data_IF_283426741794
#
_entry.id   IF_283426741794
#
_cell.length_a   1.000
_cell.length_b   1.000
_cell.length_c   1.000
_cell.angle_alpha   90.00
_cell.angle_beta   90.00
_cell.angle_gamma   90.00
#
_symmetry.space_group_name_H-M   'P 1'
#
loop_
_entity.id
_entity.type
_entity.pdbx_description
1 polymer ?
#
# COMPACT_ATOMS: atom_id res chain seq x y z
N UNK A 1 -26.63 -20.58 -11.24
CA UNK A 1 -26.33 -21.64 -10.38
C UNK A 1 -25.62 -22.31 -10.89
N UNK A 2 -24.17 -22.63 -9.38
CA UNK A 2 -23.41 -23.43 -9.40
C UNK A 2 -22.05 -23.50 -10.19
N UNK A 3 -21.00 -22.68 -10.54
CA UNK A 3 -19.87 -23.22 -10.31
C UNK A 3 -18.81 -22.34 -9.43
N UNK A 4 -19.10 -22.99 -8.42
CA UNK A 4 -17.47 -22.26 -7.36
C UNK A 4 -16.79 -23.64 -7.22
N UNK A 5 -15.32 -22.85 -6.62
CA UNK A 5 -14.59 -23.48 -5.96
C UNK A 5 -13.38 -24.81 -6.87
N UNK A 6 -12.59 -24.53 -6.83
CA UNK A 6 -11.06 -25.00 -6.86
C UNK A 6 -10.10 -24.10 -6.11
N UNK A 7 -10.27 -24.35 -5.22
CA UNK A 7 -9.49 -23.38 -3.96
C UNK A 7 -7.93 -24.08 -3.61
N UNK A 8 -7.21 -23.44 -3.95
CA UNK A 8 -5.41 -23.54 -2.70
C UNK A 8 -5.52 -24.60 -2.68
N UNK A 9 -4.14 -25.48 -3.16
CA UNK A 9 -3.16 -26.66 -2.20
C UNK A 9 -1.92 -26.26 -2.52
N UNK A 10 -1.30 -25.10 -2.00
CA UNK A 10 0.07 -25.08 -1.81
C UNK A 10 0.39 -25.20 -0.45
N UNK A 11 1.18 -27.07 -0.58
CA UNK A 11 1.56 -27.74 0.72
C UNK A 11 2.92 -26.96 0.61
N UNK A 12 2.86 -26.30 1.85
CA UNK A 12 4.14 -25.74 2.76
C UNK A 12 4.77 -27.14 3.12
N UNK A 13 5.57 -27.90 2.69
CA UNK A 13 6.37 -29.23 3.36
C UNK A 13 7.72 -28.42 3.68
N UNK A 14 7.22 -28.51 5.27
CA UNK A 14 8.94 -28.04 6.21
C UNK A 14 9.80 -29.48 6.06
N UNK A 15 10.67 -29.56 5.07
CA UNK A 15 12.13 -30.60 5.71
C UNK A 15 12.67 -29.96 6.31
N UNK A 16 12.50 -30.37 7.89
CA UNK A 16 13.58 -30.51 8.94
C UNK A 16 14.53 -31.86 8.52
N UNK A 17 16.15 -31.32 8.16
CA UNK A 17 16.79 -32.11 8.99
C UNK A 17 17.36 -32.42 9.83
N UNK A 18 17.14 -33.40 10.61
CA UNK A 18 17.65 -34.45 11.94
C UNK A 18 19.04 -33.73 11.34
N UNK A 19 19.70 -33.75 12.34
CA UNK A 19 21.13 -33.69 12.70
C UNK A 19 21.33 -34.34 13.61
N UNK A 20 21.89 -35.25 13.96
CA UNK A 20 22.48 -36.22 14.85
C UNK A 20 23.95 -36.38 14.60
N UNK A 21 24.86 -35.38 15.46
CA UNK A 21 26.10 -36.44 16.46
C UNK A 21 26.41 -35.72 17.78
N UNK A 22 26.74 -36.16 18.70
CA UNK A 22 27.15 -35.75 20.13
C UNK A 22 28.04 -35.49 20.36
N UNK A 23 28.59 -34.86 21.03
CA UNK A 23 30.21 -35.09 22.16
C UNK A 23 30.31 -33.31 22.60
N UNK A 24 29.81 -33.31 24.18
CA UNK A 24 30.72 -33.68 24.94
C UNK A 24 32.31 -32.72 25.33
N UNK A 25 31.80 -32.27 26.91
CA UNK A 25 32.38 -31.49 27.79
C UNK A 25 32.62 -29.88 27.78
N UNK A 26 32.29 -29.72 28.53
CA UNK A 26 32.92 -28.85 29.50
C UNK A 26 32.45 -28.29 31.00
N UNK A 27 33.24 -29.06 32.11
CA UNK A 27 32.93 -28.28 33.05
C UNK A 27 31.87 -27.19 34.15
N UNK A 28 31.15 -28.04 35.18
CA UNK A 28 30.92 -27.11 36.08
C UNK A 28 31.94 -26.25 36.61
N UNK A 29 31.37 -25.14 37.22
CA UNK A 29 31.13 -23.88 37.67
C UNK A 29 30.38 -23.59 38.99
N UNK A 30 30.76 -23.82 40.23
CA UNK A 30 29.90 -23.08 41.14
C UNK A 30 29.50 -21.62 41.54
N UNK A 31 28.40 -21.28 42.66
CA UNK A 31 27.83 -20.17 42.21
C UNK A 31 28.39 -19.23 43.11
N UNK A 32 28.73 -18.03 42.58
CA UNK A 32 29.09 -16.94 43.71
C UNK A 32 27.82 -15.99 44.38
N UNK A 33 27.59 -15.98 45.44
CA UNK A 33 26.60 -15.29 46.26
C UNK A 33 26.24 -13.94 45.59
N UNK A 34 24.81 -13.92 46.24
CA UNK A 34 23.81 -12.51 45.94
C UNK A 34 24.43 -11.48 46.85
N UNK A 35 24.81 -10.19 46.32
CA UNK A 35 24.45 -8.79 46.55
C UNK A 35 23.52 -8.60 47.02
N UNK A 36 22.91 -8.30 47.89
CA UNK A 36 21.63 -7.53 48.82
C UNK A 36 22.05 -5.82 48.35
N UNK A 37 21.30 -5.23 47.80
CA UNK A 37 21.15 -3.48 47.68
C UNK A 37 20.80 -3.16 48.88
N UNK A 38 21.79 -2.14 49.63
CA UNK A 38 21.23 -1.51 50.92
C UNK A 38 20.02 -0.53 50.47
N UNK A 39 19.39 0.14 51.68
CA UNK A 39 18.24 0.99 51.19
C UNK A 39 18.71 2.87 51.86
N UNK A 40 18.09 3.46 50.41
CA UNK A 40 18.30 4.82 50.57
C UNK A 40 19.21 5.86 49.84
N UNK A 41 18.31 6.26 48.50
CA UNK A 41 18.45 7.40 47.89
C UNK A 41 17.44 8.10 47.62
N UNK A 42 16.84 8.74 47.78
CA UNK A 42 15.10 8.95 47.60
C UNK A 42 15.76 10.14 46.32
N UNK A 43 15.97 9.85 45.16
CA UNK A 43 15.99 10.70 44.02
C UNK A 43 14.51 10.82 43.51
N UNK A 44 14.31 11.73 43.99
CA UNK A 44 13.39 12.94 43.14
C UNK A 44 13.63 13.36 41.62
N UNK A 45 13.35 12.04 40.83
CA UNK A 45 13.37 12.79 39.42
C UNK A 45 12.73 11.68 38.46
N UNK A 46 11.15 12.08 37.88
CA UNK A 46 10.48 11.73 36.81
C UNK A 46 8.98 12.07 37.08
N UNK A 47 8.39 13.30 37.12
CA UNK A 47 7.20 13.60 35.85
C UNK A 47 7.29 14.75 35.16
N UNK A 48 8.25 14.66 34.16
CA UNK A 48 8.12 15.41 33.11
C UNK A 48 7.75 14.19 31.45
N UNK A 49 6.78 13.65 31.74
CA UNK A 49 6.23 13.17 30.64
C UNK A 49 5.95 14.20 29.31
N UNK A 50 7.43 14.46 29.26
CA UNK A 50 7.15 14.50 27.84
C UNK A 50 6.47 13.66 26.82
N UNK A 51 5.29 14.41 26.11
CA UNK A 51 4.17 13.55 25.34
C UNK A 51 5.34 13.34 24.01
N UNK A 52 5.43 12.62 24.27
CA UNK A 52 6.38 11.56 23.25
C UNK A 52 5.00 11.03 22.16
N UNK A 53 4.85 11.86 20.73
CA UNK A 53 4.07 11.11 19.86
C UNK A 53 4.23 9.78 19.36
N UNK A 54 2.74 9.01 19.99
CA UNK A 54 3.02 7.63 20.25
C UNK A 54 2.58 7.40 18.29
N UNK A 55 3.37 7.40 17.83
CA UNK A 55 3.27 6.66 16.07
C UNK A 55 2.64 4.93 16.75
N UNK A 56 1.38 4.88 15.86
CA UNK A 56 1.22 3.30 15.79
C UNK A 56 2.23 2.27 15.58
N UNK A 57 2.35 1.25 16.22
CA UNK A 57 3.16 0.32 15.42
C UNK A 57 2.81 -0.19 13.92
N UNK A 58 1.58 0.29 13.46
CA UNK A 58 1.10 0.13 12.03
C UNK A 58 1.97 0.64 10.84
N UNK A 59 2.37 2.16 11.38
CA UNK A 59 3.08 2.81 11.00
C UNK A 59 4.37 2.55 11.04
N UNK A 60 5.19 1.79 11.97
CA UNK A 60 6.50 1.38 12.22
C UNK A 60 6.93 -0.16 10.97
N UNK A 61 6.35 -0.53 10.05
CA UNK A 61 6.91 -0.95 9.11
C UNK A 61 7.55 -0.18 7.90
N UNK A 62 9.03 0.28 8.19
CA UNK A 62 10.15 1.02 7.62
C UNK A 62 10.09 0.01 6.15
N UNK A 63 10.06 0.21 4.94
CA UNK A 63 10.05 -0.09 3.73
C UNK A 63 11.99 -0.29 3.57
N UNK A 64 12.03 -1.08 3.19
CA UNK A 64 13.44 -2.07 2.76
C UNK A 64 14.00 -0.95 1.67
N UNK A 65 14.99 0.16 1.72
CA UNK A 65 15.51 0.95 1.21
C UNK A 65 15.55 2.11 0.53
N UNK A 66 15.55 3.22 0.20
CA UNK A 66 15.83 4.70 0.54
C UNK A 66 14.85 5.30 0.03
N UNK A 67 13.66 5.79 0.23
CA UNK A 67 12.89 7.09 0.21
C UNK A 67 12.58 7.37 -1.24
N UNK A 68 10.99 7.08 -1.48
CA UNK A 68 10.14 8.07 -1.50
C UNK A 68 8.39 7.74 -1.61
N UNK A 69 8.76 6.47 -2.76
CA UNK A 69 7.41 5.87 -2.55
C UNK A 69 6.91 5.32 -1.38
N UNK A 70 5.80 5.27 -0.68
CA UNK A 70 4.73 4.21 0.34
C UNK A 70 4.60 3.07 -0.89
N UNK A 71 5.85 2.68 -1.16
CA UNK A 71 5.48 0.94 -1.69
C UNK A 71 4.69 0.58 -0.71
N UNK A 72 3.79 0.82 -0.22
CA UNK A 72 2.46 0.32 0.26
C UNK A 72 1.59 0.64 -1.04
N UNK A 73 0.69 -0.39 -1.45
CA UNK A 73 -0.82 -0.01 -1.89
C UNK A 73 -1.93 0.02 -1.15
N UNK A 74 -1.61 1.01 -0.44
CA UNK A 74 -2.12 0.75 0.90
C UNK A 74 -2.90 2.02 1.17
N UNK A 75 -2.48 3.16 1.65
CA UNK A 75 -2.59 3.94 2.71
C UNK A 75 -3.64 5.09 1.77
N UNK A 76 -3.43 5.59 0.31
CA UNK A 76 -4.08 6.34 -0.84
C UNK A 76 -5.66 5.48 -1.28
N UNK A 77 -6.01 3.99 -1.06
CA UNK A 77 -6.60 3.34 -1.33
C UNK A 77 -7.08 3.08 0.06
N UNK A 78 -6.36 3.05 1.56
CA UNK A 78 -7.44 3.01 2.52
C UNK A 78 -8.45 3.15 2.44
N UNK A 79 -9.51 2.62 2.74
CA UNK A 79 -11.34 2.87 2.91
C UNK A 79 -10.71 3.78 4.42
N UNK A 80 -11.52 4.77 4.38
CA UNK A 80 -11.38 6.01 5.61
C UNK A 80 -11.84 4.84 6.34
N UNK A 81 -12.87 4.20 6.25
CA UNK A 81 -13.49 3.33 7.86
C UNK A 81 -12.28 2.58 8.10
N UNK A 82 -11.23 2.67 7.66
CA UNK A 82 -10.18 1.44 8.33
C UNK A 82 -8.92 2.74 8.81
N UNK A 83 -8.92 3.87 8.89
CA UNK A 83 -8.22 5.05 9.56
C UNK A 83 -8.35 4.77 11.01
N UNK A 84 -9.86 4.62 11.30
CA UNK A 84 -9.88 4.46 13.00
C UNK A 84 -9.08 3.21 13.73
N UNK A 85 -9.01 2.20 12.56
CA UNK A 85 -7.96 0.92 13.12
C UNK A 85 -6.27 1.32 13.40
N UNK A 86 -6.21 2.71 12.76
CA UNK A 86 -4.99 2.91 13.69
C UNK A 86 -4.46 3.69 14.61
N UNK A 87 -5.99 4.37 14.98
CA UNK A 87 -5.72 4.79 16.40
C UNK A 87 -6.92 3.95 17.49
N UNK A 88 -6.51 3.12 16.94
CA UNK A 88 -7.22 1.92 18.52
C UNK A 88 -5.98 1.61 19.39
N UNK A 89 -6.12 1.54 20.47
CA UNK A 89 -5.11 1.53 21.83
C UNK A 89 -4.89 -0.27 21.63
N UNK A 90 -3.57 0.04 20.60
CA UNK A 90 -3.45 -1.83 20.38
C UNK A 90 -2.41 -1.80 21.83
N UNK A 91 -2.95 -2.84 22.90
CA UNK A 91 -2.25 -3.59 24.16
C UNK A 91 -1.25 -4.04 23.66
N UNK A 92 -0.22 -3.31 24.55
CA UNK A 92 1.33 -4.43 24.08
C UNK A 92 1.14 -5.81 24.89
N UNK A 93 0.05 -6.28 23.68
CA UNK A 93 0.56 -7.92 23.90
C UNK A 93 1.01 -8.68 22.68
N UNK A 94 1.19 -10.12 22.44
CA UNK A 94 1.68 -10.57 21.30
C UNK A 94 0.87 -10.36 20.46
N UNK A 95 -0.45 -10.94 20.72
CA UNK A 95 -1.22 -10.96 19.77
C UNK A 95 -2.18 -9.97 20.19
N UNK A 96 -2.71 -9.36 18.78
CA UNK A 96 -3.94 -8.40 18.88
C UNK A 96 -4.90 -8.09 17.92
N UNK A 97 -6.24 -8.66 18.04
CA UNK A 97 -7.10 -8.87 16.94
C UNK A 97 -8.49 -7.67 17.49
N UNK A 98 -8.80 -7.44 16.33
CA UNK A 98 -9.31 -6.11 16.17
C UNK A 98 -10.69 -6.28 15.03
N UNK A 99 -11.57 -6.67 15.63
CA UNK A 99 -12.73 -6.42 15.15
C UNK A 99 -13.42 -5.58 14.89
N UNK A 100 -13.76 -4.55 13.61
CA UNK A 100 -14.59 -3.22 13.52
C UNK A 100 -15.93 -3.62 12.64
N UNK A 101 -17.27 -2.95 12.95
CA UNK A 101 -18.03 -2.59 12.02
C UNK A 101 -18.02 -1.12 11.48
N UNK A 102 -18.15 -0.67 10.64
CA UNK A 102 -18.52 0.73 10.39
C UNK A 102 -19.94 1.08 9.66
N UNK A 103 -20.19 2.38 9.67
CA UNK A 103 -21.55 2.10 9.08
C UNK A 103 -21.50 4.00 8.73
N UNK A 104 -21.45 4.07 7.12
CA UNK A 104 -21.41 5.22 6.48
C UNK A 104 -22.22 5.49 5.63
N UNK A 105 -22.74 6.94 5.55
CA UNK A 105 -23.05 7.41 3.93
C UNK A 105 -22.67 7.95 2.98
N UNK A 106 -22.82 7.97 1.88
CA UNK A 106 -21.64 8.36 0.82
C UNK A 106 -22.76 9.22 -0.53
N UNK A 107 -22.30 10.53 -0.19
CA UNK A 107 -23.28 11.62 -1.43
C UNK A 107 -21.98 11.18 -2.90
N UNK A 108 -22.30 10.87 -3.71
CA UNK A 108 -21.95 10.72 -5.27
C UNK A 108 -22.46 11.22 -6.39
N UNK A 109 -22.08 12.62 -7.06
CA UNK A 109 -22.68 12.73 -8.52
C UNK A 109 -22.34 12.08 -9.44
N UNK A 110 -21.83 11.44 -9.55
CA UNK A 110 -21.67 10.43 -10.38
C UNK A 110 -21.05 9.48 -10.62
N UNK A 111 -22.09 8.20 -9.65
CA UNK A 111 -22.18 6.78 -9.98
C UNK A 111 -21.59 6.13 -10.86
N UNK A 112 -21.74 6.13 -12.06
CA UNK A 112 -21.26 5.46 -12.98
C UNK A 112 -19.99 6.15 -13.68
N UNK A 113 -19.38 6.75 -13.62
CA UNK A 113 -18.34 7.52 -13.56
C UNK A 113 -18.12 7.73 -15.17
N UNK A 114 -19.25 8.72 -15.36
CA UNK A 114 -19.72 9.23 -17.00
C UNK A 114 -20.24 10.37 -17.21
N UNK A 115 -19.36 11.44 -17.56
CA UNK A 115 -19.97 12.41 -17.68
C UNK A 115 -21.23 12.56 -18.66
N UNK A 116 -21.48 12.29 -19.81
CA UNK A 116 -22.45 12.00 -20.70
C UNK A 116 -23.66 10.88 -19.94
N UNK A 117 -23.83 10.25 -19.12
CA UNK A 117 -24.63 9.94 -17.94
C UNK A 117 -24.70 10.05 -16.19
N UNK A 118 -24.06 11.50 -16.19
CA UNK A 118 -23.92 11.57 -14.65
C UNK A 118 -25.53 11.39 -14.18
N UNK A 119 -25.68 10.85 -12.70
CA UNK A 119 -26.28 10.38 -12.00
C UNK A 119 -25.58 10.44 -10.31
N UNK A 120 -26.60 11.13 -9.63
CA UNK A 120 -25.96 11.37 -8.32
C UNK A 120 -26.60 9.89 -7.18
N UNK A 121 -26.18 9.42 -6.28
CA UNK A 121 -26.95 9.10 -5.38
C UNK A 121 -26.39 9.17 -4.20
N UNK A 122 -27.00 8.61 -2.74
CA UNK A 122 -26.83 8.33 -1.55
C UNK A 122 -26.80 6.93 -1.12
N UNK A 123 -24.92 5.94 -1.03
CA UNK A 123 -25.06 4.96 -0.90
C UNK A 123 -24.81 4.94 0.80
N UNK A 124 -25.37 3.84 1.30
CA UNK A 124 -25.63 3.54 2.77
C UNK A 124 -24.51 2.61 2.55
N UNK A 125 -23.60 2.56 3.15
CA UNK A 125 -22.43 1.39 3.34
C UNK A 125 -22.28 0.59 5.08
N UNK A 126 -22.16 -0.90 4.75
CA UNK A 126 -21.74 -1.01 6.08
C UNK A 126 -20.91 -2.04 6.01
N UNK A 127 -19.32 -1.85 6.80
CA UNK A 127 -18.40 -2.60 6.48
C UNK A 127 -17.68 -3.25 7.57
N UNK A 128 -17.87 -4.38 8.17
CA UNK A 128 -17.21 -5.35 9.02
C UNK A 128 -15.94 -5.49 8.28
N UNK A 129 -15.28 -5.12 9.47
CA UNK A 129 -13.32 -6.03 8.67
C UNK A 129 -12.93 -6.47 10.21
N UNK A 130 -11.82 -6.68 10.13
CA UNK A 130 -11.04 -7.80 11.14
C UNK A 130 -9.39 -7.93 10.70
N UNK A 131 -8.58 -6.95 11.72
CA UNK A 131 -7.58 -7.04 11.92
C UNK A 131 -6.99 -8.03 12.49
N UNK A 132 -5.69 -8.77 12.44
CA UNK A 132 -4.47 -9.38 12.97
C UNK A 132 -3.19 -8.38 13.10
N UNK A 133 -2.90 -8.70 14.58
CA UNK A 133 -1.72 -8.45 14.50
C UNK A 133 -1.06 -9.01 15.94
N UNK A 134 0.13 -9.77 15.22
CA UNK A 134 1.50 -10.42 16.21
C UNK A 134 2.75 -9.77 16.03
N UNK A 135 3.18 -9.21 17.12
CA UNK A 135 4.03 -8.20 17.40
C UNK A 135 5.59 -9.01 18.09
N UNK A 136 6.58 -9.83 17.57
CA UNK A 136 7.45 -10.54 18.43
C UNK A 136 8.48 -9.24 17.91
N UNK A 137 9.98 -9.49 19.04
CA UNK A 137 11.01 -8.63 18.15
C UNK A 137 11.26 -8.35 16.99
N UNK A 138 11.45 -10.02 16.46
CA UNK A 138 11.77 -10.23 15.70
C UNK A 138 11.00 -10.60 14.64
N UNK A 139 9.71 -10.71 14.81
CA UNK A 139 8.94 -11.44 13.72
C UNK A 139 7.38 -10.89 13.89
N UNK A 140 7.23 -9.92 12.76
CA UNK A 140 5.67 -9.50 12.81
C UNK A 140 4.89 -10.14 11.95
N UNK A 141 3.25 -9.78 12.35
CA UNK A 141 2.87 -10.54 11.12
C UNK A 141 1.51 -9.82 11.12
N UNK A 142 0.74 -8.98 10.17
CA UNK A 142 -0.36 -8.32 9.99
C UNK A 142 -0.97 -8.34 8.89
N UNK A 143 -2.44 -9.13 9.60
CA UNK A 143 -3.52 -9.48 8.22
C UNK A 143 -4.84 -8.79 8.53
N UNK A 144 -5.45 -7.82 7.92
CA UNK A 144 -6.85 -7.42 7.47
C UNK A 144 -7.39 -7.99 6.79
N UNK A 145 -8.88 -7.94 7.03
CA UNK A 145 -9.71 -8.48 5.57
C UNK A 145 -10.98 -7.51 6.18
N UNK A 146 -11.56 -7.07 5.22
CA UNK A 146 -12.68 -5.64 5.18
C UNK A 146 -13.55 -6.46 3.98
N UNK A 147 -15.15 -6.05 4.76
CA UNK A 147 -16.19 -6.25 3.28
C UNK A 147 -16.96 -5.13 3.51
N UNK A 148 -17.68 -4.45 2.33
CA UNK A 148 -18.19 -3.38 2.39
C UNK A 148 -19.58 -3.75 1.52
N UNK A 149 -20.65 -3.69 2.40
CA UNK A 149 -22.00 -3.49 1.81
C UNK A 149 -22.70 -2.65 1.41
N UNK A 150 -23.33 -2.47 0.43
CA UNK A 150 -24.10 -0.95 0.00
C UNK A 150 -25.29 -1.09 -0.57
N UNK A 151 -26.41 -0.06 -0.17
CA UNK A 151 -27.31 0.51 -0.73
C UNK A 151 -27.52 1.83 -1.30
N UNK A 152 -28.05 1.28 -2.28
CA UNK A 152 -28.50 2.26 -3.02
C UNK A 152 -29.83 3.47 -2.93
N UNK A 153 -29.49 4.65 -2.75
CA UNK A 153 -31.19 4.96 -2.24
C UNK A 153 -32.03 5.27 -3.15
N UNK A 154 -31.60 5.40 -4.23
CA UNK A 154 -32.43 5.81 -5.41
C UNK A 154 -32.29 4.51 -6.36
N UNK A 155 -32.03 3.17 -5.57
CA UNK A 155 -31.66 2.41 -6.93
C UNK A 155 -31.26 2.74 -8.19
N UNK A 156 -30.03 3.41 -8.33
CA UNK A 156 -29.55 3.49 -9.63
C UNK A 156 -28.14 2.25 -9.93
N UNK A 157 -28.21 1.12 -8.84
CA UNK A 157 -27.62 -0.01 -9.17
C UNK A 157 -28.20 -1.04 -7.91
N UNK A 158 -28.60 -2.07 -8.52
CA UNK A 158 -28.72 -3.38 -7.01
C UNK A 158 -27.81 -3.20 -5.96
N UNK A 159 -28.37 -3.42 -5.06
CA UNK A 159 -27.58 -3.15 -3.45
C UNK A 159 -27.03 -4.69 -3.34
N UNK A 160 -25.71 -4.45 -3.04
CA UNK A 160 -24.33 -5.64 -3.05
C UNK A 160 -23.85 -5.61 -1.98
N UNK A 161 -24.15 -6.80 -1.37
CA UNK A 161 -23.70 -7.35 -0.08
C UNK A 161 -22.02 -7.63 -0.07
N UNK A 162 -21.71 -7.68 -1.30
CA UNK A 162 -20.06 -8.10 -1.34
C UNK A 162 -19.60 -6.90 -2.41
N UNK A 163 -20.26 -6.07 -2.51
CA UNK A 163 -19.74 -4.43 -3.29
C UNK A 163 -17.93 -4.12 -3.21
N UNK A 164 -17.55 -4.36 -2.17
CA UNK A 164 -16.12 -4.34 -2.45
C UNK A 164 -16.11 -5.16 -1.31
N UNK A 165 -14.18 -5.66 -1.52
CA UNK A 165 -13.54 -6.68 -0.43
C UNK A 165 -12.25 -6.07 -0.77
N UNK A 166 -11.44 -5.76 0.35
CA UNK A 166 -10.06 -5.80 0.66
C UNK A 166 -9.65 -6.44 2.05
N UNK A 167 -8.59 -7.46 1.18
CA UNK A 167 -7.26 -7.66 2.12
C UNK A 167 -6.00 -7.44 1.78
N UNK A 168 -5.51 -7.11 3.19
CA UNK A 168 -4.10 -7.17 3.24
C UNK A 168 -3.54 -8.16 4.76
N UNK A 169 -2.30 -8.56 3.81
CA UNK A 169 -1.69 -9.36 4.35
C UNK A 169 0.09 -8.78 4.70
N UNK A 170 0.71 -9.14 5.45
CA UNK A 170 2.33 -8.70 5.60
C UNK A 170 2.91 -9.41 6.72
N UNK A 171 3.70 -9.94 6.63
CA UNK A 171 4.83 -10.43 7.05
C UNK A 171 6.30 -10.09 7.34
N UNK A 172 6.98 -9.39 8.62
CA UNK A 172 8.49 -9.58 8.60
C UNK A 172 8.99 -10.55 9.58
N UNK A 173 10.11 -10.57 9.11
CA UNK A 173 11.15 -11.54 9.37
C UNK A 173 12.36 -11.05 10.20
N UNK A 174 12.99 -11.04 10.55
CA UNK A 174 14.62 -11.03 10.80
C UNK A 174 14.77 -11.75 11.58
N UNK A 175 15.58 -12.73 11.06
CA UNK A 175 16.49 -13.63 11.66
C UNK A 175 17.70 -13.53 12.44
N UNK A 176 18.60 -12.41 11.61
CA UNK A 176 19.43 -11.85 12.53
C UNK A 176 19.70 -10.31 12.34
N UNK A 177 20.31 -9.52 12.71
CA UNK A 177 20.63 -8.59 12.70
C UNK A 177 20.89 -7.73 11.24
N UNK A 178 21.43 -8.77 10.20
CA UNK A 178 21.75 -8.14 8.98
C UNK A 178 20.85 -8.77 8.29
N UNK A 179 19.96 -9.26 8.26
CA UNK A 179 19.07 -10.02 7.07
C UNK A 179 17.68 -9.92 7.49
N UNK A 180 16.60 -9.37 6.90
CA UNK A 180 15.55 -9.05 6.70
C UNK A 180 14.37 -9.81 5.70
N UNK A 181 13.60 -10.17 6.07
CA UNK A 181 12.56 -10.75 4.96
C UNK A 181 11.03 -10.06 5.14
N UNK A 182 10.82 -9.78 4.12
CA UNK A 182 9.58 -9.33 4.28
C UNK A 182 9.00 -9.97 2.92
N UNK A 183 6.92 -10.24 3.38
CA UNK A 183 6.07 -10.18 2.58
C UNK A 183 4.98 -9.66 2.44
N UNK A 184 4.32 -8.94 1.55
CA UNK A 184 2.95 -8.22 1.76
C UNK A 184 2.24 -8.90 0.66
N UNK A 185 0.81 -8.83 0.93
CA UNK A 185 -0.33 -9.59 0.00
C UNK A 185 -0.88 -8.35 -0.20
N UNK A 186 -1.85 -8.04 -1.12
CA UNK A 186 -2.81 -7.15 -1.19
C UNK A 186 -3.97 -7.86 -2.06
N UNK A 187 -4.92 -8.12 -1.55
CA UNK A 187 -6.08 -8.24 -2.77
C UNK A 187 -7.23 -7.66 -2.57
N UNK A 188 -7.80 -6.81 -3.73
CA UNK A 188 -8.82 -6.04 -3.86
C UNK A 188 -10.15 -6.24 -4.92
N UNK A 189 -11.39 -6.26 -4.33
CA UNK A 189 -12.09 -6.79 -5.38
C UNK A 189 -13.52 -5.68 -5.03
N UNK A 190 -13.98 -5.62 -6.50
CA UNK A 190 -14.65 -4.12 -6.59
C UNK A 190 -15.69 -4.01 -7.48
N UNK A 191 -16.46 -4.66 -6.95
CA UNK A 191 -18.07 -5.03 -7.86
C UNK A 191 -19.16 -3.62 -8.32
N UNK A 192 -18.72 -2.54 -7.65
CA UNK A 192 -19.22 -1.04 -7.20
C UNK A 192 -19.36 -0.72 -8.83
N UNK A 193 -20.44 0.17 -9.30
CA UNK A 193 -21.11 1.26 -10.61
C UNK A 193 -19.58 1.90 -10.83
N UNK A 194 -18.91 2.16 -9.90
CA UNK A 194 -17.85 3.44 -9.86
C UNK A 194 -16.67 2.71 -9.30
N UNK A 195 -16.60 0.95 -9.85
CA UNK A 195 -15.24 0.37 -9.77
C UNK A 195 -14.25 0.65 -10.53
N UNK A 196 -12.81 0.69 -9.90
CA UNK A 196 -11.73 1.48 -11.17
C UNK A 196 -10.69 0.44 -10.65
N UNK A 197 -9.74 0.54 -11.60
CA UNK A 197 -8.32 -0.01 -11.70
C UNK A 197 -6.96 0.71 -12.27
N UNK A 198 -6.53 0.29 -10.95
CA UNK A 198 -5.18 1.57 -11.48
C UNK A 198 -5.26 2.56 -11.50
N UNK A 199 -6.20 3.18 -10.26
CA UNK A 199 -6.83 4.93 -10.60
C UNK A 199 -7.16 5.39 -11.54
N UNK A 200 -7.50 4.48 -12.82
CA UNK A 200 -8.84 4.92 -14.01
C UNK A 200 -9.75 4.40 -14.02
N UNK A 201 -10.90 4.91 -14.18
CA UNK A 201 -12.41 4.71 -14.47
C UNK A 201 -12.60 3.71 -15.71
N UNK A 202 -12.84 2.62 -15.75
CA UNK A 202 -13.18 1.79 -16.62
C UNK A 202 -14.69 1.59 -16.87
N UNK A 203 -15.69 2.52 -16.26
CA UNK A 203 -16.90 2.81 -16.91
C UNK A 203 -17.95 2.18 -16.15
N UNK A 204 -17.69 1.70 -14.54
CA UNK A 204 -18.14 0.69 -13.71
C UNK A 204 -17.88 -0.99 -13.77
N UNK A 205 -16.91 -1.38 -14.96
CA UNK A 205 -16.41 -2.64 -15.16
C UNK A 205 -15.57 -3.40 -13.55
N UNK A 206 -16.54 -4.52 -13.07
CA UNK A 206 -15.80 -4.75 -11.85
C UNK A 206 -14.83 -5.66 -12.01
N UNK A 207 -14.25 -5.35 -10.85
CA UNK A 207 -12.89 -5.80 -11.25
C UNK A 207 -12.22 -6.83 -9.49
N UNK A 208 -11.19 -7.32 -9.78
CA UNK A 208 -10.25 -7.64 -9.00
C UNK A 208 -8.90 -7.51 -9.43
N UNK A 209 -8.11 -7.42 -8.10
CA UNK A 209 -6.76 -7.61 -8.24
C UNK A 209 -5.88 -8.24 -6.71
N UNK A 210 -4.69 -9.10 -7.13
CA UNK A 210 -4.12 -9.46 -6.51
C UNK A 210 -2.38 -9.06 -6.19
N UNK A 211 -2.33 -8.53 -5.54
CA UNK A 211 -0.48 -7.92 -5.29
C UNK A 211 0.29 -8.71 -4.44
N UNK A 212 1.36 -9.51 -4.72
CA UNK A 212 2.14 -10.50 -3.97
C UNK A 212 3.81 -9.49 -4.09
N UNK A 213 4.10 -9.28 -2.94
CA UNK A 213 5.54 -8.80 -2.84
C UNK A 213 6.50 -9.40 -1.58
N UNK A 214 7.08 -10.45 -1.80
CA UNK A 214 8.36 -10.97 -0.93
C UNK A 214 9.50 -10.10 -1.32
N UNK A 215 10.33 -10.00 -0.65
CA UNK A 215 11.50 -9.06 0.00
C UNK A 215 12.66 -9.74 0.49
N UNK A 216 13.59 -9.44 0.54
CA UNK A 216 15.64 -9.90 1.58
C UNK A 216 15.86 -8.44 1.32
N UNK A 217 16.39 -7.85 2.70
CA UNK A 217 17.28 -7.03 2.93
C UNK A 217 18.51 -7.35 3.73
N UNK A 218 19.44 -7.28 2.86
CA UNK A 218 20.48 -7.78 3.51
C UNK A 218 21.73 -6.48 3.76
N UNK A 219 22.13 -6.67 4.78
CA UNK A 219 23.10 -5.27 5.65
C UNK A 219 24.19 -6.28 5.21
N UNK A 220 24.85 -6.76 3.89
CA UNK A 220 26.70 -6.79 3.44
C UNK A 220 27.47 -6.01 4.15
N UNK A 221 27.76 -5.08 4.53
CA UNK A 221 28.62 -4.16 5.36
C UNK A 221 27.95 -2.89 5.96
N UNK A 222 28.44 -2.52 7.03
CA UNK A 222 28.10 -1.54 8.15
C UNK A 222 27.63 -0.51 7.54
N UNK A 223 27.65 -0.02 6.27
CA UNK A 223 27.00 1.30 5.49
C UNK A 223 26.45 0.85 3.91
N UNK A 224 26.71 -1.08 3.94
CA UNK A 224 25.75 -0.93 2.73
C UNK A 224 24.77 -2.22 2.64
N UNK A 225 23.99 -1.56 1.97
CA UNK A 225 22.85 -2.61 1.74
C UNK A 225 22.25 -2.86 0.93
N UNK A 226 22.27 -4.46 0.59
CA UNK A 226 21.55 -4.71 -0.62
C UNK A 226 19.53 -5.32 -0.17
N UNK A 227 18.67 -4.71 -1.23
CA UNK A 227 17.72 -4.98 -1.03
C UNK A 227 17.29 -5.65 -2.56
N UNK A 228 16.27 -6.86 -2.53
CA UNK A 228 15.80 -7.73 -3.51
C UNK A 228 14.36 -7.64 -3.30
N UNK A 229 13.62 -7.49 -4.09
CA UNK A 229 12.07 -7.74 -4.26
C UNK A 229 11.78 -8.38 -5.41
N UNK A 230 10.56 -8.97 -4.84
CA UNK A 230 10.10 -9.83 -6.39
C UNK A 230 8.39 -9.16 -5.99
N UNK A 231 8.04 -8.87 -7.25
CA UNK A 231 6.39 -8.41 -7.44
C UNK A 231 5.92 -9.50 -8.31
N UNK A 232 4.12 -10.03 -7.62
CA UNK A 232 3.22 -10.41 -8.99
C UNK A 232 1.92 -10.17 -8.58
N UNK A 233 1.87 -8.98 -9.61
CA UNK A 233 0.34 -8.54 -9.64
C UNK A 233 -0.34 -9.35 -10.94
N UNK A 234 -1.81 -9.26 -9.95
CA UNK A 234 -2.83 -9.99 -11.47
C UNK A 234 -3.88 -9.18 -10.98
N UNK A 235 -4.56 -8.76 -11.89
CA UNK A 235 -5.85 -8.17 -12.36
C UNK A 235 -6.87 -8.55 -13.42
N UNK A 236 -7.66 -8.71 -12.77
CA UNK A 236 -8.98 -9.23 -13.64
C UNK A 236 -10.45 -8.35 -13.65
N UNK A 237 -10.78 -8.24 -15.15
CA UNK A 237 -12.07 -7.36 -15.24
C UNK A 237 -12.83 -8.24 -15.78
N UNK A 238 -14.04 -8.30 -14.74
CA UNK A 238 -15.47 -8.84 -15.08
C UNK A 238 -16.40 -8.28 -15.76
N UNK A 239 -17.47 -8.47 -16.79
CA UNK A 239 -18.54 -8.13 -17.26
C UNK A 239 -17.68 -7.48 -18.75
N UNK A 240 -19.34 -6.38 -19.44
CA UNK A 240 -18.87 -6.11 -20.24
C UNK A 240 -18.01 -4.89 -20.08
N UNK A 241 -16.99 -4.77 -20.23
CA UNK A 241 -15.93 -2.99 -20.30
C UNK A 241 -14.82 -3.43 -21.07
N UNK A 242 -14.34 -1.71 -21.11
CA UNK A 242 -13.02 -1.94 -22.61
C UNK A 242 -12.03 -2.40 -21.44
N UNK A 243 -11.83 -2.86 -20.32
CA UNK A 243 -10.43 -3.44 -20.12
C UNK A 243 -10.28 -4.58 -20.03
N UNK A 244 -8.91 -4.65 -19.51
CA UNK A 244 -7.90 -5.80 -20.09
C UNK A 244 -7.76 -6.20 -18.90
N UNK A 245 -7.69 -7.71 -19.04
CA UNK A 245 -6.90 -8.42 -18.26
C UNK A 245 -5.14 -8.58 -17.92
N UNK A 246 -4.57 -8.86 -16.77
CA UNK A 246 -3.11 -8.69 -17.14
C UNK A 246 -2.99 -9.24 -15.81
N UNK A 247 -1.31 -9.74 -16.02
CA UNK A 247 -0.44 -10.51 -15.35
C UNK A 247 1.01 -9.54 -15.27
N UNK A 248 1.70 -9.26 -13.90
CA UNK A 248 2.45 -8.37 -13.91
C UNK A 248 3.58 -9.22 -13.19
N UNK A 249 4.90 -8.91 -13.37
CA UNK A 249 5.88 -9.56 -12.91
C UNK A 249 6.96 -9.22 -12.79
N UNK A 250 7.35 -8.35 -11.48
CA UNK A 250 8.34 -7.55 -11.26
C UNK A 250 9.42 -8.41 -10.56
N UNK A 251 10.58 -7.57 -10.79
CA UNK A 251 12.16 -7.67 -10.16
C UNK A 251 12.69 -7.09 -9.42
N UNK A 252 13.27 -6.39 -8.54
CA UNK A 252 13.52 -5.41 -7.81
C UNK A 252 15.06 -5.64 -7.23
N UNK A 253 16.26 -4.74 -7.36
CA UNK A 253 17.52 -5.00 -7.07
C UNK A 253 18.17 -3.48 -6.67
N UNK A 254 18.17 -3.08 -5.51
CA UNK A 254 19.12 -1.74 -4.93
C UNK A 254 20.12 -2.19 -4.11
N UNK A 255 20.95 -1.78 -4.60
CA UNK A 255 22.55 -1.40 -3.83
C UNK A 255 22.34 -0.41 -3.25
N UNK A 256 22.52 -0.05 -1.84
CA UNK A 256 22.63 1.12 -1.45
C UNK A 256 23.60 1.44 -0.17
N UNK A 257 24.43 2.56 -0.37
CA UNK A 257 25.81 3.09 0.75
C UNK A 257 25.66 3.99 1.27
N UNK A 258 25.65 4.00 2.72
CA UNK A 258 26.09 5.03 3.17
C UNK A 258 26.73 6.37 2.96
N UNK A 259 27.47 6.69 2.49
CA UNK A 259 28.70 7.50 2.12
C UNK A 259 29.15 8.47 3.50
N UNK A 260 27.92 9.32 4.23
CA UNK A 260 27.93 9.56 5.65
C UNK A 260 26.64 9.74 5.77
N UNK A 261 26.48 10.10 6.96
CA UNK A 261 24.87 10.33 8.08
C UNK A 261 24.18 11.03 7.11
N UNK A 262 24.03 11.89 6.31
CA UNK A 262 23.12 12.60 5.35
C UNK A 262 22.93 12.01 4.03
N UNK A 263 23.93 11.27 3.58
CA UNK A 263 24.14 11.28 2.17
C UNK A 263 24.09 9.82 1.63
N UNK A 264 23.76 9.07 1.22
CA UNK A 264 23.29 7.81 1.02
C UNK A 264 23.35 7.40 -0.75
N UNK A 265 23.93 6.71 -1.51
CA UNK A 265 24.23 6.69 -2.95
C UNK A 265 23.49 5.15 -3.19
N UNK A 266 22.39 4.99 -4.38
CA UNK A 266 22.01 4.11 -5.25
C UNK A 266 22.11 3.56 -6.22
N UNK A 267 22.79 2.30 -6.44
CA UNK A 267 22.44 1.39 -7.60
C UNK A 267 21.07 0.89 -7.81
N UNK A 268 19.92 0.64 -8.74
CA UNK A 268 19.14 -0.07 -8.65
C UNK A 268 18.81 -0.83 -10.22
N UNK A 269 18.35 -2.16 -10.41
CA UNK A 269 17.61 -2.49 -11.68
C UNK A 269 16.44 -2.77 -11.48
N UNK A 270 15.48 -2.55 -11.89
CA UNK A 270 13.97 -2.77 -12.24
C UNK A 270 13.70 -3.72 -13.14
N UNK A 271 13.32 -4.81 -13.17
CA UNK A 271 12.68 -5.63 -14.29
C UNK A 271 11.66 -6.01 -14.11
N UNK A 272 10.37 -5.31 -15.20
CA UNK A 272 9.23 -5.97 -15.50
C UNK A 272 8.70 -6.63 -16.48
N UNK A 273 7.94 -7.94 -17.12
CA UNK A 273 6.96 -8.60 -17.78
C UNK A 273 5.93 -8.23 -17.67
N UNK A 274 5.27 -7.99 -18.44
CA UNK A 274 3.93 -7.82 -18.72
C UNK A 274 3.15 -8.66 -19.74
N UNK A 275 2.20 -9.84 -19.06
CA UNK A 275 1.56 -10.39 -19.99
C UNK A 275 -0.28 -10.44 -19.88
N UNK A 276 -0.34 -9.68 -21.46
CA UNK A 276 -1.95 -9.57 -21.33
C UNK A 276 -2.78 -10.34 -22.42
N UNK A 277 -3.52 -11.06 -21.42
CA UNK A 277 -4.20 -12.30 -21.74
C UNK A 277 -4.98 -11.93 -22.46
N UNK A 278 -5.52 -12.81 -23.74
CA UNK A 278 -6.56 -13.34 -24.65
C UNK A 278 -6.07 -12.34 -25.79
N UNK A 279 -5.30 -12.25 -26.18
CA UNK A 279 -4.88 -11.53 -27.73
C UNK A 279 -4.94 -10.25 -27.70
N UNK A 280 -5.21 -9.34 -26.60
CA UNK A 280 -5.50 -7.65 -26.69
C UNK A 280 -4.39 -7.08 -26.10
N UNK A 281 -3.25 -7.56 -27.14
CA UNK A 281 -2.03 -6.87 -27.02
C UNK A 281 -0.59 -7.83 -26.98
N UNK A 282 0.51 -7.26 -27.68
CA UNK A 282 1.91 -8.12 -27.56
C UNK A 282 1.97 -7.68 -25.76
N UNK A 283 3.24 -9.06 -25.49
CA UNK A 283 3.48 -8.96 -24.19
C UNK A 283 4.69 -7.87 -23.86
N UNK A 284 5.17 -7.18 -23.01
CA UNK A 284 5.95 -6.41 -22.86
C UNK A 284 7.00 -6.72 -21.61
N UNK A 285 8.61 -6.60 -22.09
CA UNK A 285 9.40 -6.94 -21.32
C UNK A 285 10.08 -5.12 -20.91
N UNK A 286 10.60 -4.81 -19.55
CA UNK A 286 11.13 -3.50 -19.24
C UNK A 286 12.44 -4.13 -18.15
N UNK A 287 13.32 -3.47 -18.78
CA UNK A 287 14.89 -3.53 -18.13
C UNK A 287 14.88 -1.98 -17.77
N UNK A 288 14.97 -1.68 -16.61
CA UNK A 288 15.39 -0.09 -15.54
C UNK A 288 16.27 0.09 -15.00
N UNK A 289 17.88 -0.14 -15.54
CA UNK A 289 18.92 0.32 -14.24
C UNK A 289 18.85 1.57 -13.96
N UNK A 290 18.95 1.86 -12.95
CA UNK A 290 18.83 3.17 -12.12
C UNK A 290 20.18 3.35 -11.27
N UNK A 291 19.95 4.89 -10.82
CA UNK A 291 21.63 5.57 -10.14
C UNK A 291 20.58 6.28 -9.27
N UNK A 292 20.66 6.99 -7.99
CA UNK A 292 19.47 7.72 -7.39
C UNK A 292 20.23 8.25 -5.82
N UNK A 293 20.09 8.91 -5.42
CA UNK A 293 20.38 9.03 -3.90
C UNK A 293 19.52 9.55 -3.07
N UNK A 294 19.79 9.53 -2.07
CA UNK A 294 18.83 10.25 -0.80
C UNK A 294 19.80 10.80 0.05
N UNK A 295 19.13 12.48 0.28
CA UNK A 295 20.56 13.77 1.29
C UNK A 295 19.30 13.97 2.15
N UNK A 296 19.81 13.94 3.41
CA UNK A 296 18.96 14.47 4.39
C UNK A 296 19.61 16.14 4.65
N UNK A 297 18.83 16.45 3.96
CA UNK A 297 19.09 18.44 3.99
C UNK A 297 19.08 18.90 5.57
N UNK A 298 18.22 18.69 6.04
CA UNK A 298 17.86 19.43 7.52
C UNK A 298 17.36 18.00 8.72
N UNK A 299 17.25 18.00 10.09
CA UNK A 299 16.84 17.20 10.85
C UNK A 299 15.69 16.56 10.41
N UNK A 300 14.80 17.23 9.59
CA UNK A 300 13.23 17.13 9.57
C UNK A 300 12.98 17.08 7.78
N UNK A 301 14.24 17.26 7.17
CA UNK A 301 13.90 17.40 5.78
C UNK A 301 14.69 16.68 4.72
N UNK A 302 14.56 15.51 4.30
CA UNK A 302 15.25 14.67 2.97
C UNK A 302 14.26 14.57 2.10
N UNK A 303 15.62 14.35 0.58
CA UNK A 303 14.99 14.55 -0.87
C UNK A 303 15.42 13.63 -1.10
N UNK A 304 14.81 12.84 -1.89
CA UNK A 304 15.65 11.57 -2.61
C UNK A 304 15.19 11.28 -4.13
N UNK A 305 16.28 11.14 -5.12
CA UNK A 305 16.35 11.09 -6.28
C UNK A 305 16.80 9.78 -7.04
N UNK A 306 15.96 9.03 -7.89
CA UNK A 306 16.59 7.81 -8.69
C UNK A 306 16.20 8.07 -9.81
N UNK A 307 17.00 7.49 -11.03
CA UNK A 307 16.51 7.35 -12.38
C UNK A 307 17.14 6.79 -13.38
N UNK A 308 16.82 6.55 -14.64
CA UNK A 308 17.87 5.74 -15.29
C UNK A 308 16.82 5.76 -17.15
N UNK A 309 17.35 4.99 -18.03
CA UNK A 309 16.78 4.90 -18.80
C UNK A 309 15.55 3.42 -18.35
N UNK A 310 14.39 3.45 -19.32
CA UNK A 310 13.74 2.09 -19.17
C UNK A 310 13.69 1.65 -20.79
N UNK A 311 14.50 0.68 -20.89
CA UNK A 311 14.40 -0.21 -22.20
C UNK A 311 13.13 -1.17 -22.39
N UNK A 312 12.30 -0.79 -23.22
CA UNK A 312 11.37 -1.77 -23.05
C UNK A 312 10.96 -2.41 -24.78
N UNK A 313 11.07 -3.74 -24.41
CA UNK A 313 10.80 -4.66 -25.80
C UNK A 313 8.69 -4.90 -26.11
N UNK A 314 8.43 -4.68 -26.98
CA UNK A 314 6.81 -4.53 -27.04
C UNK A 314 6.70 -4.87 -28.61
N UNK A 315 6.19 -5.91 -28.56
CA UNK A 315 5.53 -6.50 -29.82
C UNK A 315 6.80 -6.82 -30.79
N UNK A 316 8.34 -6.81 -30.66
CA UNK A 316 9.41 -7.07 -31.31
C UNK A 316 9.83 -5.47 -31.68
N UNK A 317 9.46 -4.49 -31.37
CA UNK A 317 9.78 -3.15 -31.18
C UNK A 317 10.39 -2.72 -30.04
N UNK A 318 11.57 -1.78 -29.93
CA UNK A 318 12.21 -1.32 -28.73
C UNK A 318 12.15 0.13 -28.11
N UNK A 319 12.15 0.35 -27.08
CA UNK A 319 11.40 1.49 -26.95
C UNK A 319 12.33 1.72 -25.70
N UNK A 320 13.15 3.04 -26.08
CA UNK A 320 13.92 3.91 -24.75
C UNK A 320 13.45 4.29 -24.30
N UNK A 321 12.81 4.93 -23.05
CA UNK A 321 11.68 6.21 -21.97
C UNK A 321 12.60 6.25 -20.96
N UNK A 322 12.94 7.41 -20.50
CA UNK A 322 13.52 8.39 -19.28
C UNK A 322 12.60 7.09 -17.87
N UNK A 323 12.95 6.49 -17.16
CA UNK A 323 12.30 6.67 -16.08
C UNK A 323 12.53 7.27 -14.66
N UNK A 324 12.27 7.82 -13.97
CA UNK A 324 12.50 8.57 -13.42
C UNK A 324 11.97 8.85 -11.73
N UNK A 325 11.96 8.43 -10.44
CA UNK A 325 11.19 8.97 -9.31
C UNK A 325 12.24 9.79 -8.60
N UNK A 326 11.48 10.73 -8.37
CA UNK A 326 12.09 12.02 -7.36
C UNK A 326 11.08 12.59 -6.34
N UNK A 327 11.13 12.64 -5.14
CA UNK A 327 10.39 12.78 -3.83
C UNK A 327 10.66 13.57 -2.62
N UNK A 328 10.28 14.64 -1.90
CA UNK A 328 10.54 15.21 -0.80
C UNK A 328 9.95 15.09 0.10
N UNK A 329 10.20 14.41 1.24
CA UNK A 329 9.39 14.41 2.93
C UNK A 329 9.91 15.43 4.10
N UNK A 330 8.96 16.00 4.71
CA UNK A 330 8.91 17.15 5.73
C UNK A 330 8.62 16.72 6.70
N UNK A 331 9.33 16.71 7.76
CA UNK A 331 8.52 15.70 9.29
C UNK A 331 8.75 17.42 9.67
N UNK A 332 7.26 18.04 10.17
CA UNK A 332 6.64 19.20 10.73
C UNK A 332 6.41 19.49 12.31
N UNK A 333 6.19 20.71 12.97
CA UNK A 333 5.91 20.51 14.62
C UNK A 333 4.43 19.59 14.47
N UNK A 334 3.47 20.12 13.64
CA UNK A 334 2.01 19.70 13.47
C UNK A 334 2.06 18.42 12.28
N UNK A 335 2.90 17.82 11.97
CA UNK A 335 2.22 16.80 11.01
C UNK A 335 3.15 16.06 9.92
N UNK A 336 3.38 15.87 8.81
CA UNK A 336 4.21 15.33 7.71
C UNK A 336 3.54 15.81 6.26
N UNK A 337 4.73 16.32 5.93
CA UNK A 337 4.39 16.67 4.76
C UNK A 337 5.20 15.76 3.28
N UNK A 338 4.93 15.49 2.42
CA UNK A 338 5.52 15.04 1.23
C UNK A 338 4.96 15.40 0.11
N UNK A 339 5.74 15.44 -1.12
CA UNK A 339 5.51 15.15 -2.31
C UNK A 339 6.23 14.35 -3.38
N UNK A 340 5.89 13.68 -4.11
CA UNK A 340 6.78 12.58 -4.98
C UNK A 340 6.16 13.07 -6.53
N UNK A 341 7.32 12.57 -7.13
CA UNK A 341 7.16 12.43 -8.35
C UNK A 341 7.48 10.97 -9.31
N UNK A 342 6.73 10.13 -10.01
CA UNK A 342 7.37 8.93 -10.76
C UNK A 342 7.62 8.71 -11.63
N UNK A 343 7.93 8.89 -12.93
CA UNK A 343 7.38 8.45 -14.63
C UNK A 343 8.56 6.85 -14.74
N UNK A 344 7.12 6.24 -15.05
CA UNK A 344 7.62 4.46 -15.27
C UNK A 344 7.28 4.20 -16.51
N UNK A 345 7.36 2.98 -17.12
CA UNK A 345 6.65 2.44 -17.82
C UNK A 345 5.33 1.14 -17.01
N UNK A 346 4.07 0.99 -16.96
CA UNK A 346 3.81 0.32 -15.89
C UNK A 346 2.44 -0.16 -16.73
N UNK A 347 1.43 -0.34 -16.44
CA UNK A 347 0.03 -0.75 -17.00
C UNK A 347 -0.61 0.23 -16.79
N UNK A 348 -1.47 0.73 -17.78
CA UNK A 348 -3.02 1.62 -17.45
C UNK A 348 -4.00 1.40 -16.74
N UNK A 349 -3.58 0.52 -15.63
CA UNK A 349 -4.96 0.10 -14.64
C UNK A 349 -6.32 -0.48 -15.42
N UNK A 350 -6.00 -1.08 -16.40
CA UNK A 350 -7.16 -2.19 -17.00
C UNK A 350 -7.14 -1.54 -18.51
N UNK A 351 -6.69 -0.28 -18.85
CA UNK A 351 -6.42 0.10 -20.27
C UNK A 351 -6.18 -0.80 -21.25
N UNK A 352 -5.21 -1.78 -20.88
CA UNK A 352 -4.31 -2.34 -21.65
C UNK A 352 -2.88 -1.60 -22.15
N UNK A 353 -2.23 -3.22 -22.27
CA UNK A 353 -1.23 -2.85 -22.88
C UNK A 353 0.22 -1.64 -22.01
N UNK A 354 1.55 -2.09 -21.96
CA UNK A 354 2.26 -0.76 -21.23
C UNK A 354 2.37 0.82 -21.51
N UNK A 355 2.74 1.45 -20.31
CA UNK A 355 1.96 2.60 -21.07
C UNK A 355 3.50 3.56 -20.18
N UNK A 356 3.91 4.83 -20.57
CA UNK A 356 4.54 5.20 -20.24
C UNK A 356 3.52 6.57 -19.23
N UNK A 357 3.70 6.17 -17.97
CA UNK A 357 2.88 6.58 -16.50
C UNK A 357 3.84 7.62 -16.10
N UNK A 358 3.16 8.84 -15.50
CA UNK A 358 3.54 10.13 -15.17
C UNK A 358 2.84 9.63 -14.07
N UNK A 359 3.07 10.42 -12.91
CA UNK A 359 2.28 10.61 -11.58
C UNK A 359 3.21 11.74 -10.73
N UNK A 360 2.03 12.61 -10.02
CA UNK A 360 2.47 13.30 -8.91
C UNK A 360 1.66 13.22 -8.12
N UNK A 361 2.18 13.17 -6.62
CA UNK A 361 1.38 13.17 -5.53
C UNK A 361 2.02 13.68 -4.61
N UNK A 362 0.79 14.29 -3.86
CA UNK A 362 1.51 15.12 -2.12
C UNK A 362 0.41 14.24 -1.55
N UNK A 363 1.06 14.14 0.29
CA UNK A 363 0.62 14.17 1.00
C UNK A 363 0.45 15.02 2.27
N UNK A 364 -0.05 14.84 3.06
CA UNK A 364 -0.12 15.87 4.45
C UNK A 364 -1.02 15.19 5.22
N UNK A 365 -0.17 15.14 6.48
CA UNK A 365 -0.58 14.17 8.09
C UNK A 365 -0.57 15.00 8.80
N UNK A 366 -1.68 15.32 9.37
CA UNK A 366 -1.62 16.37 10.41
C UNK A 366 -2.36 15.31 11.87
N UNK A 367 -1.54 14.89 12.70
CA UNK A 367 -2.49 14.66 13.78
C UNK A 367 -2.60 16.00 14.70
N UNK A 368 -3.34 16.40 14.65
CA UNK A 368 -3.95 17.36 15.38
C UNK A 368 -4.37 17.07 17.14
N UNK A 369 -5.02 17.77 17.44
CA UNK A 369 -5.06 18.01 18.81
C UNK A 369 -6.06 16.59 19.39
N UNK A 370 -6.05 16.09 20.50
CA UNK A 370 -7.00 14.97 21.51
C UNK A 370 -7.12 14.13 20.04
N UNK A 371 -6.30 13.10 19.49
CA UNK A 371 -7.20 11.82 18.44
C UNK A 371 -7.79 12.44 17.58
N UNK A 372 -7.44 13.72 16.66
CA UNK A 372 -7.68 13.96 15.60
C UNK A 372 -6.73 13.71 14.49
N UNK A 373 -7.11 12.40 13.73
CA UNK A 373 -5.95 12.94 12.28
C UNK A 373 -6.76 13.65 10.70
N UNK A 374 -5.81 14.41 10.19
CA UNK A 374 -6.88 14.98 9.00
C UNK A 374 -5.39 14.13 8.08
N UNK A 375 -5.47 14.09 6.54
CA UNK A 375 -5.00 13.23 5.83
C UNK A 375 -5.85 14.26 4.33
N UNK A 376 -4.31 14.96 3.38
CA UNK A 376 -5.07 15.57 2.37
C UNK A 376 -3.63 14.78 1.41
N UNK A 377 -4.07 14.23 0.42
CA UNK A 377 -3.62 13.77 -1.03
C UNK A 377 -3.81 14.05 -1.96
N UNK A 378 -3.01 14.83 -2.35
CA UNK A 378 -3.30 15.40 -4.08
C UNK A 378 -2.85 14.19 -5.35
N UNK A 379 -3.64 13.83 -6.26
CA UNK A 379 -2.54 12.95 -6.73
C UNK A 379 -3.29 13.63 -8.22
N UNK A 380 -2.33 13.83 -9.60
CA UNK A 380 -2.29 13.62 -10.51
C UNK A 380 -1.37 12.34 -11.72
N UNK A 381 -2.03 11.28 -12.30
CA UNK A 381 -1.92 10.68 -12.84
C UNK A 381 -1.80 11.08 -14.78
N UNK A 382 -0.58 10.86 -15.70
CA UNK A 382 -1.20 10.42 -16.62
C UNK A 382 -0.37 9.38 -17.66
N UNK A 383 -1.57 8.59 -18.42
CA UNK A 383 -0.81 7.28 -18.72
C UNK A 383 -0.94 7.55 -20.42
N UNK A 384 0.08 7.14 -21.35
CA UNK A 384 0.19 7.13 -22.84
C UNK A 384 0.64 6.44 -23.20
N UNK A 385 0.48 5.37 -24.26
CA UNK A 385 0.71 4.78 -25.10
C UNK A 385 2.55 4.77 -25.36
N UNK A 386 3.06 3.37 -25.49
CA UNK A 386 4.45 3.69 -25.94
C UNK A 386 4.26 3.20 -27.27
N UNK A 387 3.33 2.73 -28.08
CA UNK A 387 3.77 2.18 -29.63
C UNK A 387 1.74 3.04 -30.08
N UNK A 388 1.74 3.11 -31.06
CA UNK A 388 0.55 3.42 -32.02
C UNK A 388 0.59 2.31 -32.85
N UNK A 389 0.81 1.33 -32.66
CA UNK A 389 0.43 -0.19 -33.29
C UNK A 389 -0.31 -0.73 -31.87
N UNK A 390 -0.26 -0.24 -30.61
CA UNK A 390 -1.33 -1.37 -29.56
C UNK A 390 -2.88 -1.15 -30.05
N UNK A 391 -3.33 -2.19 -29.94
CA UNK A 391 -4.40 -2.41 -29.93
C UNK A 391 -5.52 -1.24 -29.69
N UNK A 392 -5.19 -0.86 -27.89
CA UNK A 392 -5.87 0.08 -27.72
C UNK A 392 -4.81 1.21 -27.44
N UNK A 393 -5.06 2.63 -28.01
CA UNK A 393 -4.18 3.28 -27.66
C UNK A 393 -4.50 4.34 -26.33
N UNK A 394 -3.59 4.73 -25.48
CA UNK A 394 -3.61 4.69 -24.20
C UNK A 394 -3.56 6.40 -24.46
N UNK A 395 -4.49 7.28 -23.86
CA UNK A 395 -3.88 8.86 -23.68
C UNK A 395 -5.00 9.02 -22.51
N UNK A 396 -4.43 9.15 -21.64
CA UNK A 396 -5.37 9.14 -20.04
C UNK A 396 -4.57 9.87 -19.46
N UNK A 397 -5.49 10.90 -18.52
CA UNK A 397 -5.33 12.12 -17.71
C UNK A 397 -6.45 11.66 -16.49
N UNK A 398 -5.82 11.47 -15.31
CA UNK A 398 -6.73 11.85 -14.07
C UNK A 398 -6.21 12.49 -12.27
N UNK A 399 -6.91 13.13 -12.25
CA UNK A 399 -6.69 14.19 -11.37
C UNK A 399 -7.67 13.35 -10.35
N UNK A 400 -7.03 13.43 -8.86
CA UNK A 400 -7.57 13.17 -7.76
C UNK A 400 -7.47 13.78 -6.33
N UNK A 401 -8.02 14.43 -5.60
CA UNK A 401 -7.67 15.11 -4.36
C UNK A 401 -8.90 14.36 -3.08
N UNK A 402 -7.58 14.09 -2.39
CA UNK A 402 -8.75 13.06 -1.28
C UNK A 402 -8.07 14.14 0.16
N UNK A 403 -9.57 14.31 0.97
CA UNK A 403 -9.27 15.33 1.94
C UNK A 403 -10.19 14.00 3.22
N UNK A 404 -9.20 13.45 4.28
CA UNK A 404 -9.56 12.94 5.33
C UNK A 404 -9.99 13.20 6.39
N UNK A 405 -10.72 13.30 7.11
CA UNK A 405 -10.73 13.11 9.05
C UNK A 405 -11.35 11.90 9.59
N UNK A 406 -10.39 11.69 10.84
CA UNK A 406 -10.93 10.61 11.45
C UNK A 406 -10.88 11.13 13.34
N UNK A 407 -11.43 11.46 14.24
CA UNK A 407 -12.01 11.64 15.30
C UNK A 407 -12.26 10.43 16.39
N UNK A 408 -11.31 10.24 17.29
CA UNK A 408 -11.72 9.55 18.14
C UNK A 408 -12.24 9.62 19.46
N UNK A 409 -13.60 8.95 19.29
CA UNK A 409 -14.28 10.30 20.55
C UNK A 409 -14.22 9.17 21.88
N UNK A 410 -13.89 7.99 21.26
CA UNK A 410 -13.63 7.32 22.89
C UNK A 410 -12.80 5.47 22.35
N UNK A 411 -12.12 4.72 23.17
CA UNK A 411 -11.68 4.02 22.89
C UNK A 411 -11.95 2.51 21.68
N UNK A 412 -13.42 2.98 21.70
CA UNK A 412 -14.12 1.60 21.05
C UNK A 412 -15.41 2.36 19.63
N UNK A 413 -14.67 4.06 19.71
CA UNK A 413 -15.58 4.54 18.56
C UNK A 413 -14.84 6.02 17.63
N UNK A 414 -14.81 5.60 16.79
CA UNK A 414 -13.87 6.49 15.95
C UNK A 414 -15.70 7.27 15.00
N UNK A 415 -15.53 8.50 15.03
CA UNK A 415 -16.15 9.42 14.40
C UNK A 415 -15.24 9.40 12.71
N UNK A 416 -15.38 9.33 11.55
CA UNK A 416 -15.12 9.40 10.66
C UNK A 416 -15.89 10.74 9.57
N UNK A 417 -14.79 11.46 8.21
CA UNK A 417 -15.60 11.78 7.48
C UNK A 417 -14.47 12.57 5.83
N UNK A 418 -14.88 12.87 5.09
CA UNK A 418 -13.64 12.65 3.81
C UNK A 418 -14.83 13.42 2.91
N UNK A 419 -14.04 14.07 2.08
CA UNK A 419 -14.13 14.47 0.50
C UNK A 419 -13.29 13.85 -0.39
N UNK A 420 -13.73 13.26 -1.44
CA UNK A 420 -12.58 12.81 -2.44
C UNK A 420 -13.53 14.13 -3.89
N UNK A 421 -12.24 14.19 -5.01
CA UNK A 421 -12.98 14.74 -6.06
C UNK A 421 -11.97 14.12 -7.45
N UNK A 422 -12.93 13.33 -8.43
CA UNK A 422 -12.13 12.50 -9.40
C UNK A 422 -12.27 13.55 -10.27
N UNK A 423 -11.15 13.75 -11.41
CA UNK A 423 -11.40 14.19 -13.04
C UNK A 423 -10.59 13.59 -13.53
N UNK A 424 -11.56 12.23 -14.50
CA UNK A 424 -10.76 11.52 -15.50
C UNK A 424 -10.94 12.30 -17.02
N UNK A 425 -9.67 12.38 -17.81
CA UNK A 425 -9.63 12.64 -19.04
C UNK A 425 -9.13 12.27 -20.50
N UNK A 426 -10.05 12.08 -21.27
CA UNK A 426 -9.37 11.04 -22.57
C UNK A 426 -8.62 12.00 -23.48
N UNK A 427 -7.72 11.90 -24.16
CA UNK A 427 -6.77 12.41 -24.96
C UNK A 427 -7.41 12.05 -26.65
N UNK A 428 -7.33 12.93 -27.56
CA UNK A 428 -8.00 12.96 -28.62
C UNK A 428 -7.22 11.56 -29.82
N UNK A 429 -6.31 11.04 -29.09
CA UNK A 429 -5.73 10.18 -30.07
C UNK A 429 -6.46 8.41 -28.73
N UNK A 430 -6.89 8.40 -27.84
CA UNK A 430 -7.20 7.38 -27.20
C UNK A 430 -8.44 6.52 -27.82
N UNK A 431 -8.21 5.31 -28.00
CA UNK A 431 -9.64 4.41 -28.85
C UNK A 431 -10.14 4.13 -28.26
N UNK A 432 -9.84 4.08 -26.55
CA UNK A 432 -10.41 3.67 -25.93
C UNK A 432 -12.09 4.09 -25.53
N UNK A 433 -13.56 3.59 -24.78
CA UNK A 433 -14.66 4.11 -25.01
C UNK A 433 -14.63 5.72 -24.57
N UNK A 434 -15.59 6.76 -24.75
CA UNK A 434 -15.56 7.64 -24.12
C UNK A 434 -16.00 7.62 -22.55
N UNK A 435 -15.25 7.82 -21.56
CA UNK A 435 -14.88 7.84 -20.05
C UNK A 435 -14.56 9.00 -19.38
N UNK A 436 -14.57 10.03 -20.07
CA UNK A 436 -14.43 11.22 -19.20
C UNK A 436 -15.47 11.37 -17.86
N UNK A 437 -14.65 11.25 -16.92
CA UNK A 437 -15.24 11.13 -15.52
C UNK A 437 -14.88 12.42 -14.82
N UNK A 438 -16.03 13.11 -13.82
CA UNK A 438 -15.82 14.15 -12.95
C UNK A 438 -16.63 13.39 -12.06
N UNK A 439 -16.39 13.48 -11.02
CA UNK A 439 -16.76 12.98 -9.59
C UNK A 439 -16.98 13.96 -8.60
N UNK A 440 -17.45 14.22 -7.58
CA UNK A 440 -17.62 14.68 -6.10
C UNK A 440 -18.09 13.53 -5.10
N UNK A 441 -17.35 13.58 -4.19
CA UNK A 441 -17.78 12.31 -3.23
C UNK A 441 -17.59 12.96 -1.37
N UNK A 442 -18.84 12.56 -0.93
CA UNK A 442 -18.70 13.06 0.29
C UNK A 442 -19.48 12.01 1.37
N UNK A 443 -17.87 11.70 2.16
CA UNK A 443 -19.10 10.14 2.81
C UNK A 443 -18.38 11.03 4.56
N UNK A 444 -19.37 9.91 5.19
CA UNK A 444 -19.04 10.57 6.40
C UNK A 444 -19.99 9.20 7.51
N UNK A 445 -19.26 9.11 8.41
CA UNK A 445 -19.35 7.42 9.02
C UNK A 445 -19.03 7.35 10.37
N UNK A 446 -19.16 6.07 10.98
CA UNK A 446 -19.17 6.24 12.74
C UNK A 446 -18.29 4.08 12.64
N UNK A 447 -17.52 4.10 12.94
CA UNK A 447 -16.43 3.13 13.16
C UNK A 447 -16.98 2.68 14.55
N UNK A 448 -17.44 1.28 15.31
CA UNK A 448 -16.93 0.55 16.07
C UNK A 448 -15.91 -0.02 16.46
N UNK A 449 -15.30 -0.66 17.07
CA UNK A 449 -14.36 -1.57 17.49
C UNK A 449 -13.88 -1.88 18.41
N UNK A 450 -13.10 -3.26 18.93
CA UNK A 450 -13.03 -3.64 20.65
C UNK A 450 -11.68 -4.56 20.16
N UNK A 451 -10.49 -4.26 20.47
CA UNK A 451 -9.47 -4.57 20.71
C UNK A 451 -9.29 -5.68 21.48
N UNK A 452 -9.09 -6.99 21.39
CA UNK A 452 -8.79 -7.92 21.99
C UNK A 452 -7.36 -8.66 22.06
N UNK A 453 -6.73 -8.77 22.87
CA UNK A 453 -5.54 -8.82 22.89
C UNK A 453 -5.38 -10.26 23.85
N UNK A 454 -3.77 -11.15 23.23
CA UNK A 454 -4.11 -11.98 24.05
C UNK A 454 -1.80 -12.58 24.10
N UNK A 455 -1.68 -13.23 25.25
CA UNK A 455 -0.08 -13.70 25.38
C UNK A 455 -0.22 -14.86 24.64
N UNK A 456 0.45 -15.18 23.78
CA UNK A 456 0.73 -16.85 23.54
C UNK A 456 1.71 -17.05 24.40
N UNK A 457 1.59 -18.02 25.21
CA UNK A 457 2.52 -18.41 26.48
C UNK A 457 3.05 -19.11 25.82
N UNK A 458 4.69 -18.89 26.69
CA UNK A 458 6.19 -19.54 27.19
C UNK A 458 6.27 -20.89 26.10
#
# INVERSE_FOLDING_TARGET
MLRASAILGLTLCIVLPHAWAPHAWAQEQEPWPRQQPWPGVVQQQQQEEEGEFRISPLLRLQTLGPAVAPAYPGLSTYPLELLGLLMSPLERREVNLLPTIAVSEEFTDNIFLNNNNKRYDFITSFTPALMMLLNRPRFQVAAGFSNSAEVYARGSSPNDGLARQNFIGGVFYEPTPRLQFTATDAFIRDQSPDARSGGFSLGGQASWSNTLTPAVGWQVAQRTRLNLAANYSVVRLEGQGAGIDSDTYGFLSNLSHAFTPRFTGMIGYNFTYLDLRSGHGDNSTTHNPTIGFTYRVTSTLTVAVDGGPAFTELGGENFITPALSAGIAQVLPFGTASAYYSRNVAVAGGFGGPADTQTVSGMLVLPTWRDLIVIFNPMWTKAESLSDRQIQHIDVTVFTLSLGAAYRVNPYMTVFGGYSFMRQRLGRSSTTPDFDADENRVKVGVQFGYPFAFDLGK
#
